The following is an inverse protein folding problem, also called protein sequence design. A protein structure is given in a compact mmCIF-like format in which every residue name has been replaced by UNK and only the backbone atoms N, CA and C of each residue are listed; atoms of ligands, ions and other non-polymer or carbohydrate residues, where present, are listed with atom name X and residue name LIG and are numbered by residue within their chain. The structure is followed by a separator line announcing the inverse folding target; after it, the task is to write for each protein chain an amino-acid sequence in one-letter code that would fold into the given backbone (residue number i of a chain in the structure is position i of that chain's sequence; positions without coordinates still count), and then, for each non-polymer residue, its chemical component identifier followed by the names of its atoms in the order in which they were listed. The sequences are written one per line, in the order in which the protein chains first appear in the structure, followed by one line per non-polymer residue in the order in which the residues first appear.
data_IF_883949456849
#
_entry.id   IF_883949456849
#
_cell.length_a   1.000
_cell.length_b   1.000
_cell.length_c   1.000
_cell.angle_alpha   90.00
_cell.angle_beta   90.00
_cell.angle_gamma   90.00
#
_symmetry.space_group_name_H-M   'P 1'
#
loop_
_entity.id
_entity.type
_entity.pdbx_description
1 polymer ?
#
# COMPACT_ATOMS: atom_id res chain seq x y z
N UNK A 1 18.85 1.62 -39.01
CA UNK A 1 18.55 1.86 -37.37
C UNK A 1 18.83 1.01 -36.66
N UNK A 2 17.75 -0.12 -36.97
CA UNK A 2 18.00 -1.26 -36.01
C UNK A 2 19.02 -2.24 -36.00
N UNK A 3 19.65 -2.24 -37.48
CA UNK A 3 20.71 -2.89 -37.60
C UNK A 3 22.38 -2.52 -36.95
N UNK A 4 22.28 -1.33 -36.76
CA UNK A 4 23.27 -0.39 -36.30
C UNK A 4 22.91 -0.94 -34.56
N UNK A 5 21.76 -0.69 -34.13
CA UNK A 5 21.73 -0.78 -32.79
C UNK A 5 22.02 -2.14 -32.27
N UNK A 6 21.67 -3.45 -32.87
CA UNK A 6 21.79 -4.45 -32.68
C UNK A 6 22.82 -4.70 -32.69
N UNK A 7 24.33 -4.13 -33.93
CA UNK A 7 25.40 -4.07 -34.15
C UNK A 7 26.26 -3.93 -32.77
N UNK A 8 25.82 -2.59 -31.87
CA UNK A 8 26.35 -2.18 -30.98
C UNK A 8 26.03 -2.47 -29.77
N UNK A 9 24.65 -3.41 -29.29
CA UNK A 9 24.26 -3.86 -28.34
C UNK A 9 24.77 -5.01 -27.88
N UNK A 10 25.16 -5.94 -29.13
CA UNK A 10 25.47 -7.19 -29.26
C UNK A 10 26.94 -7.42 -29.58
N UNK A 11 27.59 -6.55 -29.68
CA UNK A 11 29.18 -5.72 -30.00
C UNK A 11 29.30 -5.99 -28.39
N UNK A 12 28.80 -5.08 -27.82
CA UNK A 12 29.80 -4.46 -26.86
C UNK A 12 28.85 -5.40 -25.12
N UNK A 13 27.74 -6.70 -25.29
CA UNK A 13 27.00 -7.38 -24.49
C UNK A 13 27.17 -7.45 -23.27
N UNK A 14 28.90 -7.63 -22.71
CA UNK A 14 29.23 -7.63 -21.44
C UNK A 14 29.45 -6.54 -21.02
N UNK A 15 30.05 -5.64 -21.76
CA UNK A 15 29.70 -4.17 -20.79
C UNK A 15 28.52 -3.87 -20.35
N UNK A 16 27.45 -4.00 -21.55
CA UNK A 16 25.96 -3.72 -20.92
C UNK A 16 25.36 -4.58 -19.41
N UNK A 17 25.30 -5.67 -19.55
CA UNK A 17 25.36 -6.34 -18.46
C UNK A 17 25.79 -6.04 -17.24
N UNK A 18 27.36 -5.57 -16.90
CA UNK A 18 28.30 -4.96 -16.02
C UNK A 18 27.42 -3.56 -15.72
N UNK A 19 27.27 -2.89 -16.97
CA UNK A 19 26.76 -1.53 -16.34
C UNK A 19 24.92 -1.62 -16.23
N UNK A 20 24.58 -2.35 -16.64
CA UNK A 20 22.66 -2.42 -16.07
C UNK A 20 23.17 -3.11 -14.54
N UNK A 21 24.26 -4.30 -14.50
CA UNK A 21 23.85 -4.83 -12.94
C UNK A 21 24.40 -3.81 -11.98
N UNK A 22 25.63 -2.77 -12.02
CA UNK A 22 26.16 -1.86 -11.50
C UNK A 22 24.61 -0.50 -11.37
N UNK A 23 23.90 -0.31 -12.33
CA UNK A 23 23.04 0.43 -11.80
C UNK A 23 22.18 -0.31 -11.26
N UNK A 24 21.62 -1.41 -11.38
CA UNK A 24 20.77 -2.37 -10.37
C UNK A 24 21.32 -2.28 -8.62
N UNK A 25 22.72 -2.48 -8.54
CA UNK A 25 23.13 -2.70 -7.04
C UNK A 25 23.15 -1.32 -6.26
N UNK A 26 23.07 0.03 -7.43
CA UNK A 26 23.01 1.30 -6.97
C UNK A 26 21.43 1.42 -6.53
N UNK A 27 20.60 0.99 -7.62
CA UNK A 27 18.90 1.00 -7.18
C UNK A 27 18.32 0.00 -6.20
N UNK A 28 19.50 -0.81 -6.19
CA UNK A 28 18.97 -1.81 -4.77
C UNK A 28 18.90 -1.24 -3.92
N UNK A 29 20.14 -0.60 -3.29
CA UNK A 29 20.68 0.47 -2.55
C UNK A 29 18.97 1.15 -2.01
N UNK A 30 18.84 1.95 -3.14
CA UNK A 30 17.52 3.24 -2.38
C UNK A 30 16.52 2.37 -2.45
N UNK A 31 16.31 1.15 -3.07
CA UNK A 31 14.81 0.64 -3.06
C UNK A 31 14.57 0.51 -1.37
N UNK A 32 15.97 -0.40 -0.66
CA UNK A 32 15.34 -0.36 0.90
C UNK A 32 14.92 0.94 1.38
N UNK A 33 15.56 2.03 1.33
CA UNK A 33 15.20 3.24 1.91
C UNK A 33 13.64 3.78 1.54
N UNK A 34 12.77 2.47 0.77
CA UNK A 34 11.32 3.46 0.67
C UNK A 34 10.67 3.44 1.62
N UNK A 35 9.95 4.25 1.71
CA UNK A 35 8.97 5.28 3.33
C UNK A 35 7.27 4.74 2.46
N UNK A 36 7.11 4.16 3.41
CA UNK A 36 5.41 4.21 3.31
C UNK A 36 4.86 5.64 3.75
N UNK A 37 4.42 6.52 2.81
CA UNK A 37 3.49 7.92 2.77
C UNK A 37 2.05 7.47 2.43
N UNK A 38 1.22 7.82 3.53
CA UNK A 38 0.25 7.63 3.24
C UNK A 38 -0.51 9.04 3.70
N UNK A 39 -0.08 10.22 3.76
CA UNK A 39 -0.47 10.97 3.89
C UNK A 39 -2.12 11.83 3.33
N UNK A 40 -2.99 11.78 4.57
CA UNK A 40 -4.24 11.95 3.79
C UNK A 40 -4.36 13.12 2.79
N UNK A 41 -3.63 14.11 2.86
CA UNK A 41 -3.47 15.22 2.04
C UNK A 41 -3.65 15.21 0.31
N UNK A 42 -2.69 13.76 0.25
CA UNK A 42 -2.33 13.33 -0.96
C UNK A 42 -3.96 12.75 -2.11
N UNK A 43 -4.38 12.37 -0.99
CA UNK A 43 -6.11 11.79 -1.80
C UNK A 43 -7.35 12.87 -1.84
N UNK A 44 -6.92 13.87 -1.59
CA UNK A 44 -7.36 14.99 -1.91
C UNK A 44 -7.11 16.05 -3.24
N UNK A 45 -8.41 16.41 -3.48
CA UNK A 45 -7.94 17.40 -4.90
C UNK A 45 -7.28 19.01 -4.76
N UNK A 46 -5.78 18.72 -4.75
CA UNK A 46 -4.99 19.92 -4.47
C UNK A 46 -6.09 21.17 -5.19
N UNK A 47 -5.97 21.26 -6.29
CA UNK A 47 -6.78 22.24 -6.74
C UNK A 47 -8.02 22.87 -6.79
N UNK A 48 -8.83 22.14 -5.84
CA UNK A 48 -10.48 22.70 -5.56
C UNK A 48 -9.99 23.52 -4.53
N UNK A 49 -10.72 24.78 -4.74
CA UNK A 49 -11.18 26.20 -3.61
C UNK A 49 -11.33 25.33 -2.05
N UNK A 50 -12.19 24.99 -2.62
CA UNK A 50 -12.83 24.67 -0.92
C UNK A 50 -11.71 23.48 -0.20
N UNK A 51 -10.53 22.74 -0.77
CA UNK A 51 -9.69 22.27 0.07
C UNK A 51 -8.68 22.65 0.13
N UNK A 52 -7.92 23.82 -0.65
CA UNK A 52 -7.32 25.09 -0.72
C UNK A 52 -6.79 26.07 0.96
N UNK A 53 -8.90 26.65 0.77
CA UNK A 53 -9.71 26.77 1.82
C UNK A 53 -9.31 26.34 3.24
N UNK A 54 -9.37 24.62 2.99
CA UNK A 54 -9.52 23.77 4.05
C UNK A 54 -8.40 23.61 4.69
N UNK A 55 -7.05 23.04 3.49
CA UNK A 55 -5.84 23.34 3.94
C UNK A 55 -5.16 24.10 4.79
N UNK A 56 -5.49 25.64 4.42
CA UNK A 56 -5.12 26.84 4.70
C UNK A 56 -5.41 27.18 6.62
N UNK A 57 -6.13 26.63 6.71
CA UNK A 57 -7.50 26.95 8.28
C UNK A 57 -7.24 25.57 9.01
N UNK A 58 -7.26 24.16 8.16
CA UNK A 58 -7.40 23.07 8.81
C UNK A 58 -6.56 22.85 10.31
N UNK A 59 -4.93 23.80 10.41
CA UNK A 59 -4.06 23.83 11.99
C UNK A 59 -4.48 24.91 12.95
N UNK A 60 -5.66 25.93 12.06
CA UNK A 60 -6.36 26.42 13.47
C UNK A 60 -7.66 26.36 13.80
N UNK A 61 -8.47 25.54 12.82
CA UNK A 61 -10.01 25.56 13.25
C UNK A 61 -10.35 23.54 13.56
N UNK A 62 -9.94 23.05 13.26
CA UNK A 62 -10.27 21.50 13.03
C UNK A 62 -8.66 20.27 12.97
N UNK A 63 -7.96 20.25 13.92
CA UNK A 63 -6.67 19.27 13.71
C UNK A 63 -7.13 18.12 12.84
N UNK A 64 -7.14 17.93 11.89
CA UNK A 64 -7.10 16.70 11.11
C UNK A 64 -6.76 15.51 11.61
N UNK A 65 -6.10 15.48 12.84
CA UNK A 65 -5.26 14.12 13.36
C UNK A 65 -6.37 14.15 14.53
N UNK A 66 -7.43 13.82 14.52
CA UNK A 66 -8.41 13.35 16.00
C UNK A 66 -8.60 12.17 15.93
N UNK A 67 -8.63 11.58 16.84
CA UNK A 67 -8.56 10.08 17.08
C UNK A 67 -9.91 9.92 17.96
N UNK A 68 -10.68 9.59 18.18
CA UNK A 68 -12.13 8.83 18.76
C UNK A 68 -11.90 7.04 19.22
N UNK A 69 -11.71 7.05 20.38
CA UNK A 69 -11.77 5.82 21.21
C UNK A 69 -13.19 5.72 21.66
N UNK A 70 -13.84 4.40 21.11
CA UNK A 70 -15.30 4.02 21.47
C UNK A 70 -15.08 2.91 22.39
N UNK A 71 -15.91 2.91 24.04
CA UNK A 71 -15.52 1.69 24.45
C UNK A 71 -17.14 1.90 24.66
N UNK A 72 -17.46 0.64 24.39
CA UNK A 72 -18.92 -0.20 24.18
C UNK A 72 -19.28 -1.07 24.99
N UNK A 73 -20.62 -1.39 25.80
CA UNK A 73 -20.59 -2.80 26.66
C UNK A 73 -20.84 -3.37 25.29
N UNK A 74 -21.17 -5.59 25.37
CA UNK A 74 -21.68 -5.34 24.72
C UNK A 74 -22.99 -6.42 25.44
N UNK A 75 -23.06 -6.12 27.02
CA UNK A 75 -24.22 -6.41 27.40
C UNK A 75 -24.78 -4.91 28.54
N UNK A 76 -26.05 -4.88 28.95
CA UNK A 76 -26.11 -4.08 29.33
C UNK A 76 -25.73 -2.23 28.97
N UNK A 77 -25.27 -1.40 30.07
CA UNK A 77 -25.21 0.11 30.20
C UNK A 77 -24.05 0.58 30.09
N UNK A 78 -23.76 1.84 30.14
CA UNK A 78 -22.22 2.48 30.19
C UNK A 78 -22.91 2.69 32.27
N UNK A 79 -23.84 2.53 32.76
CA UNK A 79 -24.25 3.21 33.68
C UNK A 79 -23.79 1.69 34.81
N UNK A 80 -22.54 1.51 34.87
CA UNK A 80 -22.10 0.26 35.88
C UNK A 80 -20.62 0.64 36.10
N UNK A 81 -20.65 0.06 37.48
CA UNK A 81 -19.26 0.40 37.84
C UNK A 81 -17.55 0.17 37.32
N UNK A 82 -18.42 -1.36 36.61
CA UNK A 82 -17.18 -1.98 35.66
C UNK A 82 -16.65 -0.91 34.14
N UNK A 83 -17.87 -0.63 33.57
CA UNK A 83 -17.66 0.73 32.40
C UNK A 83 -17.04 2.06 33.04
N UNK A 84 -17.08 2.28 33.89
CA UNK A 84 -16.78 3.56 34.06
C UNK A 84 -15.47 3.38 34.45
N UNK A 85 -15.20 2.27 35.63
CA UNK A 85 -13.69 2.07 35.65
C UNK A 85 -13.07 1.52 34.70
N UNK A 86 -13.36 0.99 33.48
CA UNK A 86 -12.56 0.92 32.32
C UNK A 86 -12.61 2.10 31.72
N UNK A 87 -13.51 2.93 31.32
CA UNK A 87 -13.59 3.61 30.65
C UNK A 87 -12.63 4.71 31.30
N UNK A 88 -12.08 5.05 32.67
CA UNK A 88 -11.08 6.00 33.06
C UNK A 88 -9.53 5.20 32.86
N UNK A 89 -9.25 3.57 32.81
CA UNK A 89 -8.02 3.45 32.53
C UNK A 89 -8.09 3.52 31.27
N UNK A 90 -8.98 3.38 30.18
CA UNK A 90 -8.69 3.91 28.58
C UNK A 90 -8.39 5.60 28.90
N UNK A 91 -9.05 6.29 29.73
CA UNK A 91 -8.86 7.35 29.19
C UNK A 91 -6.98 8.04 30.06
N UNK A 92 -6.79 7.39 30.66
CA UNK A 92 -5.66 7.11 31.45
C UNK A 92 -4.51 6.44 30.05
N UNK A 93 -4.66 5.92 29.85
CA UNK A 93 -3.95 5.36 28.78
C UNK A 93 -3.84 6.14 27.41
N UNK A 94 -5.12 6.38 27.04
CA UNK A 94 -5.04 7.70 25.53
C UNK A 94 -4.55 8.85 25.96
N UNK A 95 -4.21 9.06 27.38
CA UNK A 95 -3.76 10.55 28.24
C UNK A 95 -2.10 10.69 27.64
N UNK A 96 -1.89 9.15 28.16
CA UNK A 96 -0.16 8.77 28.27
C UNK A 96 0.46 8.13 27.14
N UNK A 97 -0.21 7.86 25.87
CA UNK A 97 0.02 7.76 24.76
C UNK A 97 0.81 8.96 24.05
N UNK A 98 2.15 8.46 23.40
CA UNK A 98 3.21 8.82 23.02
C UNK A 98 2.26 9.51 21.71
N UNK A 99 2.42 10.88 21.13
CA UNK A 99 2.36 11.35 19.87
C UNK A 99 0.87 12.29 20.44
N UNK A 100 0.05 11.74 21.44
CA UNK A 100 -1.23 12.53 21.58
C UNK A 100 -0.80 13.74 22.40
N UNK A 101 -1.61 14.92 22.12
CA UNK A 101 -1.91 16.68 22.64
C UNK A 101 -2.60 16.00 23.69
N UNK A 102 -2.26 16.26 25.06
CA UNK A 102 -2.86 15.81 25.89
C UNK A 102 -3.84 16.62 26.46
N UNK A 103 -3.83 17.93 26.57
CA UNK A 103 -4.67 19.19 26.23
C UNK A 103 -5.97 19.07 26.10
N UNK A 104 -5.69 18.02 24.50
CA UNK A 104 -7.36 17.53 23.81
C UNK A 104 -7.70 16.73 24.31
N UNK A 105 -7.60 16.09 25.22
CA UNK A 105 -8.29 14.24 25.69
C UNK A 105 -9.40 14.99 26.43
N UNK A 106 -10.02 14.53 25.54
CA UNK A 106 -11.84 14.70 26.63
C UNK A 106 -12.31 13.10 26.11
N UNK A 107 -13.01 13.13 27.61
CA UNK A 107 -14.04 11.83 28.06
C UNK A 107 -14.52 12.35 29.22
N UNK A 108 -15.50 11.91 29.67
CA UNK A 108 -16.17 12.29 31.05
C UNK A 108 -15.65 12.12 32.17
N UNK A 109 -14.22 11.47 32.37
CA UNK A 109 -13.44 11.75 33.08
C UNK A 109 -12.22 12.96 33.02
N UNK A 110 -12.19 13.48 32.48
CA UNK A 110 -11.33 14.49 32.16
C UNK A 110 -11.80 15.94 32.88
N UNK A 111 -11.34 16.42 33.49
CA UNK A 111 -11.24 17.91 33.91
C UNK A 111 -11.98 19.18 32.88
N UNK A 112 -11.57 18.82 31.81
CA UNK A 112 -11.75 19.66 30.60
C UNK A 112 -13.59 19.26 30.39
N UNK A 113 -13.82 18.36 30.71
CA UNK A 113 -15.50 18.07 30.92
C UNK A 113 -16.19 18.90 31.49
N UNK A 114 -16.89 19.59 31.45
CA UNK A 114 -17.76 20.31 33.30
C UNK A 114 -19.08 20.63 32.76
N UNK A 115 -20.23 20.21 33.60
CA UNK A 115 -21.46 21.09 33.23
C UNK A 115 -21.90 22.09 33.74
N UNK A 116 -22.88 22.67 33.52
CA UNK A 116 -23.13 23.93 33.96
C UNK A 116 -24.47 24.21 34.15
N UNK A 117 -24.50 24.66 35.32
CA UNK A 117 -26.23 24.52 35.80
C UNK A 117 -26.48 26.02 36.59
N UNK A 118 -28.15 26.97 36.27
CA UNK A 118 -27.94 27.94 36.71
C UNK A 118 -29.06 27.59 37.80
N UNK A 119 -28.41 28.02 38.87
CA UNK A 119 -29.00 28.04 40.33
C UNK A 119 -29.50 29.53 40.62
N UNK A 120 -30.40 29.44 41.69
CA UNK A 120 -30.67 31.16 42.59
C UNK A 120 -29.84 31.98 42.78
N UNK A 121 -28.40 31.10 43.05
CA UNK A 121 -27.18 31.67 43.52
C UNK A 121 -26.30 31.72 43.04
N UNK A 122 -26.44 31.63 41.19
CA UNK A 122 -25.50 31.84 40.12
C UNK A 122 -25.72 30.92 38.93
N UNK A 123 -24.33 30.76 38.34
CA UNK A 123 -23.73 29.48 37.35
C UNK A 123 -23.12 28.75 37.81
N UNK A 124 -23.21 27.50 38.25
CA UNK A 124 -22.22 26.86 38.90
C UNK A 124 -21.83 25.72 37.46
N UNK A 125 -20.51 25.82 37.26
CA UNK A 125 -19.50 25.17 37.00
C UNK A 125 -18.74 24.08 37.36
N UNK A 126 -19.33 22.76 36.89
CA UNK A 126 -18.50 21.71 38.15
C UNK A 126 -18.20 20.54 36.76
N UNK A 127 -17.03 19.61 37.38
CA UNK A 127 -16.79 19.00 36.72
C UNK A 127 -18.19 17.43 36.57
N UNK A 128 -17.58 16.59 35.57
CA UNK A 128 -18.82 16.22 35.19
C UNK A 128 -18.77 14.88 36.31
N UNK A 129 -17.41 14.39 36.68
CA UNK A 129 -17.25 13.07 37.93
C UNK A 129 -16.36 13.71 38.97
N UNK A 130 -16.61 13.92 40.32
CA UNK A 130 -15.38 14.93 40.87
C UNK A 130 -14.48 13.74 41.19
N UNK A 131 -13.29 15.12 41.70
CA UNK A 131 -12.04 14.16 41.83
C UNK A 131 -12.13 13.27 42.76
N UNK A 132 -12.75 13.25 43.66
CA UNK A 132 -12.86 12.40 44.88
C UNK A 132 -13.84 10.91 44.60
N UNK A 133 -14.24 10.97 43.61
CA UNK A 133 -14.68 9.74 43.17
C UNK A 133 -14.01 8.54 42.55
N UNK A 134 -13.06 7.48 43.40
CA UNK A 134 -12.53 6.66 42.93
C UNK A 134 -13.31 5.45 42.46
N UNK A 135 -12.87 5.55 40.58
CA UNK A 135 -13.39 4.30 39.43
C UNK A 135 -13.68 2.88 40.42
N UNK A 136 -12.57 2.69 41.24
CA UNK A 136 -12.62 1.08 41.50
C UNK A 136 -13.66 0.83 43.05
N UNK A 137 -14.18 1.97 43.04
CA UNK A 137 -14.96 2.65 44.73
C UNK A 137 -16.44 3.18 44.57
N UNK A 138 -16.88 2.71 43.27
CA UNK A 138 -18.19 3.94 43.16
C UNK A 138 -19.18 2.70 43.82
N UNK A 139 -20.15 3.45 44.29
CA UNK A 139 -21.74 2.89 44.53
C UNK A 139 -22.56 3.56 43.60
N UNK A 140 -23.40 2.86 44.02
CA UNK A 140 -25.19 3.23 42.82
C UNK A 140 -25.70 4.77 43.14
N UNK A 141 -25.12 5.66 44.06
CA UNK A 141 -25.43 6.80 44.18
C UNK A 141 -24.69 7.71 43.34
N UNK A 142 -23.30 7.12 43.41
CA UNK A 142 -22.20 7.97 42.74
C UNK A 142 -22.41 7.88 41.53
N UNK A 143 -22.79 6.45 40.62
CA UNK A 143 -23.55 6.44 39.16
C UNK A 143 -24.38 7.54 38.69
N UNK A 144 -25.43 7.07 39.86
CA UNK A 144 -26.83 8.20 39.64
C UNK A 144 -26.16 10.07 38.86
N UNK A 145 -25.18 10.23 40.26
CA UNK A 145 -24.93 11.43 40.40
C UNK A 145 -24.36 11.78 38.84
N UNK A 146 -23.25 10.71 38.53
CA UNK A 146 -22.52 10.73 36.77
C UNK A 146 -23.66 11.03 35.98
N UNK A 147 -24.53 10.07 36.04
CA UNK A 147 -25.65 10.06 34.90
C UNK A 147 -26.41 11.29 34.91
N UNK A 148 -26.64 12.08 35.44
CA UNK A 148 -27.41 13.18 36.24
C UNK A 148 -26.61 14.32 35.62
N UNK A 149 -25.17 14.34 35.75
CA UNK A 149 -24.35 15.10 35.49
C UNK A 149 -23.84 15.43 33.94
N UNK A 150 -23.80 14.16 33.48
CA UNK A 150 -23.89 13.83 31.91
C UNK A 150 -24.65 14.48 31.12
N UNK A 151 -26.20 13.87 31.14
CA UNK A 151 -27.69 14.49 31.17
C UNK A 151 -27.60 16.27 30.95
N UNK A 152 -27.21 16.91 31.88
CA UNK A 152 -27.34 18.42 32.40
C UNK A 152 -26.03 18.96 31.85
N UNK A 153 -24.97 17.98 31.39
CA UNK A 153 -23.59 18.68 30.63
C UNK A 153 -24.26 18.42 29.08
N UNK A 154 -25.24 17.91 28.61
CA UNK A 154 -25.37 17.39 27.14
C UNK A 154 -24.88 16.92 26.18
N UNK A 155 -23.90 15.75 27.36
CA UNK A 155 -23.23 15.10 26.69
C UNK A 155 -23.58 13.63 26.27
N UNK A 156 -24.82 13.30 26.58
CA UNK A 156 -25.65 12.16 25.37
C UNK A 156 -25.57 12.61 24.21
N UNK A 157 -25.00 11.91 23.27
CA UNK A 157 -24.98 11.95 22.07
C UNK A 157 -23.84 12.93 21.13
N UNK A 158 -22.49 13.16 22.85
CA UNK A 158 -21.15 13.57 22.08
C UNK A 158 -20.29 12.71 22.44
N UNK A 159 -20.11 12.26 24.08
CA UNK A 159 -19.32 11.72 24.77
C UNK A 159 -19.99 10.48 25.34
N UNK A 160 -21.11 10.23 25.30
CA UNK A 160 -21.94 9.06 25.86
C UNK A 160 -22.93 8.76 24.72
N UNK A 161 -23.12 7.78 24.04
CA UNK A 161 -23.88 7.35 22.78
C UNK A 161 -25.23 7.27 23.68
N UNK A 162 -26.49 7.77 22.55
CA UNK A 162 -27.47 7.62 22.76
C UNK A 162 -28.32 6.03 23.37
N UNK A 163 -28.15 5.59 22.79
CA UNK A 163 -28.59 4.45 23.83
C UNK A 163 -28.31 3.86 25.01
N UNK A 164 -26.99 4.43 25.68
CA UNK A 164 -26.40 4.49 26.82
C UNK A 164 -25.39 3.13 26.15
N UNK A 165 -25.21 2.27 25.36
CA UNK A 165 -24.04 1.64 25.40
C UNK A 165 -22.94 1.77 24.85
N UNK A 166 -22.39 2.45 24.75
CA UNK A 166 -21.15 3.25 25.01
C UNK A 166 -20.59 4.56 25.36
N UNK A 167 -19.10 4.82 25.47
CA UNK A 167 -18.92 6.08 25.65
C UNK A 167 -17.41 5.94 25.10
N UNK A 168 -17.04 7.29 24.73
CA UNK A 168 -15.78 7.80 24.10
C UNK A 168 -14.80 8.88 24.81
N UNK A 169 -13.44 8.26 24.38
CA UNK A 169 -12.47 9.16 24.90
C UNK A 169 -12.06 9.96 23.19
N UNK A 170 -11.75 11.01 23.27
CA UNK A 170 -11.45 11.84 22.18
C UNK A 170 -10.20 12.57 21.92
N UNK A 171 -8.94 12.53 21.44
CA UNK A 171 -8.28 12.96 21.29
C UNK A 171 -7.51 13.48 20.18
N UNK A 172 -6.57 14.81 20.43
CA UNK A 172 -6.07 15.11 18.90
C UNK A 172 -4.77 14.72 18.59
N UNK A 173 -3.24 14.09 17.55
CA UNK A 173 -2.45 13.79 17.78
C UNK A 173 -1.87 15.10 17.22
N UNK A 174 -0.40 15.02 17.78
CA UNK A 174 0.65 15.94 17.66
C UNK A 174 1.14 15.51 15.77
N UNK A 175 1.57 16.36 15.24
CA UNK A 175 2.04 16.38 13.67
C UNK A 175 3.54 16.10 13.97
N UNK A 176 4.18 16.71 14.84
CA UNK A 176 5.67 16.73 15.33
C UNK A 176 6.40 15.55 16.96
N UNK A 177 6.61 15.06 16.79
CA UNK A 177 7.22 14.49 18.28
C UNK A 177 7.88 15.81 18.69
N UNK A 178 7.71 15.98 20.02
CA UNK A 178 8.19 17.18 20.37
C UNK A 178 9.63 16.63 20.95
N UNK A 179 9.92 15.18 21.05
CA UNK A 179 11.54 14.94 21.71
C UNK A 179 12.39 14.53 20.52
N UNK A 180 11.64 14.62 18.93
CA UNK A 180 12.93 14.05 18.39
C UNK A 180 12.51 15.42 17.20
N UNK A 181 11.65 16.42 17.00
CA UNK A 181 11.55 17.47 16.28
C UNK A 181 11.02 16.82 14.61
N UNK A 182 10.67 15.34 14.36
CA UNK A 182 10.55 14.55 13.24
C UNK A 182 9.20 14.54 13.30
N UNK A 183 8.42 14.22 11.89
CA UNK A 183 6.89 14.09 11.77
C UNK A 183 6.61 12.83 13.09
N UNK A 184 5.55 12.99 12.85
CA UNK A 184 4.99 11.69 13.71
C UNK A 184 4.89 10.34 12.84
N UNK A 185 5.67 9.49 13.95
CA UNK A 185 5.34 8.19 12.81
C UNK A 185 4.07 7.68 13.26
N UNK A 186 3.38 8.03 12.16
CA UNK A 186 1.66 7.40 12.26
C UNK A 186 1.36 5.44 12.22
N UNK A 187 2.03 4.91 11.89
CA UNK A 187 2.84 3.34 11.26
C UNK A 187 2.98 3.01 12.74
N UNK A 188 3.73 3.54 13.64
CA UNK A 188 4.08 3.23 15.23
C UNK A 188 2.99 3.15 15.63
N UNK A 189 2.57 4.54 15.83
CA UNK A 189 1.58 5.13 16.40
C UNK A 189 0.13 4.52 16.35
N UNK A 190 -0.09 3.47 14.96
CA UNK A 190 -1.03 3.19 15.00
C UNK A 190 -0.96 1.58 15.86
N UNK A 191 0.03 1.00 15.30
CA UNK A 191 0.43 -0.24 16.45
C UNK A 191 0.82 -0.36 17.53
N UNK A 192 1.03 0.92 18.36
CA UNK A 192 0.85 0.98 19.44
C UNK A 192 -0.78 1.22 20.12
N UNK A 193 -1.40 2.13 19.50
CA UNK A 193 -2.59 2.27 19.57
C UNK A 193 -3.59 0.73 19.53
N UNK A 194 -2.78 -0.01 18.76
CA UNK A 194 -3.75 -1.35 18.81
C UNK A 194 -3.11 -2.22 19.97
N UNK A 195 -2.04 -2.40 20.20
CA UNK A 195 -1.16 -3.40 21.02
C UNK A 195 -1.27 -2.32 22.72
N UNK A 196 -1.67 -1.40 23.06
CA UNK A 196 -1.62 -0.42 24.14
C UNK A 196 -2.73 -0.25 24.72
N UNK A 197 -3.66 0.27 23.75
CA UNK A 197 -5.14 0.47 23.78
C UNK A 197 -6.26 -0.63 23.39
N UNK A 198 -6.35 -1.16 22.05
CA UNK A 198 -7.26 -1.55 22.05
C UNK A 198 -7.02 -3.29 22.10
N UNK A 199 -6.27 -3.63 21.90
CA UNK A 199 -5.85 -5.15 22.92
C UNK A 199 -5.99 -5.26 24.69
N UNK A 200 -5.73 -3.94 25.09
CA UNK A 200 -5.48 -3.96 26.78
C UNK A 200 -6.65 -4.03 26.93
N UNK A 201 -8.14 -2.93 26.66
CA UNK A 201 -9.07 -2.95 27.19
C UNK A 201 -10.24 -3.73 26.58
N UNK A 202 -10.44 -4.30 25.47
CA UNK A 202 -10.98 -5.34 24.77
C UNK A 202 -11.04 -6.16 24.98
N UNK A 203 -12.28 -7.64 25.64
CA UNK A 203 -12.66 -8.30 26.88
C UNK A 203 -13.92 -9.23 26.46
N UNK A 204 -14.52 -10.04 27.15
CA UNK A 204 -15.30 -10.65 26.84
C UNK A 204 -16.83 -9.77 27.31
N UNK A 205 -16.71 -8.55 28.20
CA UNK A 205 -17.74 -7.30 28.37
C UNK A 205 -17.83 -6.96 27.42
N UNK A 206 -16.62 -6.06 26.59
CA UNK A 206 -16.32 -4.90 26.40
C UNK A 206 -15.69 -4.50 25.16
N UNK A 207 -16.20 -4.17 23.98
CA UNK A 207 -15.58 -3.59 22.25
C UNK A 207 -14.69 -2.70 22.80
N UNK A 208 -13.66 -2.35 22.07
CA UNK A 208 -13.16 -1.38 21.59
C UNK A 208 -13.06 -0.73 20.24
N UNK A 209 -14.16 0.14 19.76
CA UNK A 209 -13.97 0.59 18.48
C UNK A 209 -12.90 1.84 18.39
N UNK A 210 -11.95 2.02 17.53
CA UNK A 210 -10.76 3.27 17.00
C UNK A 210 -11.38 4.06 15.64
N UNK A 211 -11.54 5.04 15.44
CA UNK A 211 -11.85 6.11 14.66
C UNK A 211 -11.01 7.35 14.54
N UNK A 212 -10.21 7.23 13.37
CA UNK A 212 -9.14 8.21 13.21
C UNK A 212 -8.47 8.00 12.28
N UNK A 213 -7.27 8.87 11.66
CA UNK A 213 -6.43 8.80 10.57
C UNK A 213 -5.58 7.61 10.57
N UNK A 214 -4.59 7.85 11.89
CA UNK A 214 -3.99 7.21 12.54
C UNK A 214 -4.32 5.59 12.29
N UNK A 215 -5.45 4.90 12.91
CA UNK A 215 -5.88 3.89 12.70
C UNK A 215 -6.40 3.55 10.97
N UNK A 216 -6.31 4.19 9.91
CA UNK A 216 -6.49 4.34 8.77
C UNK A 216 -5.12 3.76 8.05
N UNK A 217 -3.94 4.23 9.04
CA UNK A 217 -2.87 3.94 8.54
C UNK A 217 -1.83 3.12 8.90
N UNK A 218 -2.18 1.83 9.85
CA UNK A 218 -2.48 1.20 10.49
C UNK A 218 -2.35 0.16 9.31
N UNK A 219 -3.95 -0.19 9.14
CA UNK A 219 -4.58 -0.96 8.33
C UNK A 219 -4.63 -0.74 7.02
N UNK A 220 -3.60 0.14 5.81
CA UNK A 220 -2.98 0.74 5.17
C UNK A 220 -1.88 -0.27 4.96
N UNK A 221 -0.98 -0.12 6.12
CA UNK A 221 0.16 -0.62 6.45
C UNK A 221 0.29 -2.30 6.63
N UNK A 222 -1.09 -3.16 7.28
CA UNK A 222 -1.33 -4.42 6.97
C UNK A 222 -2.17 -4.73 5.76
N UNK A 223 -2.55 -4.21 5.08
CA UNK A 223 -2.81 -4.07 3.59
C UNK A 223 -1.71 -4.74 2.84
N UNK A 224 -0.47 -3.61 2.74
CA UNK A 224 0.86 -3.53 2.33
C UNK A 224 1.24 -5.06 2.43
N UNK A 225 1.43 -5.10 3.38
CA UNK A 225 2.35 -7.03 4.18
C UNK A 225 1.14 -7.78 3.12
N UNK A 226 0.52 -7.76 3.59
CA UNK A 226 -0.71 -8.61 2.84
C UNK A 226 -0.37 -8.64 1.27
N UNK A 227 -0.60 -7.21 0.53
CA UNK A 227 -0.23 -7.40 -0.60
C UNK A 227 0.70 -8.03 -1.38
N UNK A 228 2.32 -8.00 -0.26
CA UNK A 228 3.21 -8.12 -0.72
C UNK A 228 3.47 -9.86 -0.68
N UNK A 229 2.66 -10.30 -0.02
CA UNK A 229 2.23 -12.27 0.60
C UNK A 229 1.66 -12.76 -1.07
N UNK A 230 0.74 -11.71 -1.45
CA UNK A 230 -0.16 -11.95 -2.60
C UNK A 230 0.85 -11.93 -4.03
N UNK A 231 1.53 -11.27 -3.70
CA UNK A 231 3.30 -10.96 -4.87
C UNK A 231 4.22 -12.08 -5.06
N UNK A 232 4.65 -12.20 -4.22
CA UNK A 232 4.94 -14.18 -3.97
C UNK A 232 4.55 -15.16 -4.21
N UNK A 233 2.91 -15.09 -4.31
CA UNK A 233 1.67 -15.93 -4.66
C UNK A 233 1.84 -16.03 -6.37
N UNK A 234 1.34 -14.64 -6.87
CA UNK A 234 1.33 -14.23 -8.08
C UNK A 234 2.71 -14.59 -9.23
N UNK A 235 3.78 -14.12 -8.34
CA UNK A 235 5.03 -14.78 -8.67
C UNK A 235 5.23 -16.27 -8.96
N UNK A 236 5.20 -17.08 -8.10
CA UNK A 236 5.15 -18.01 -8.00
C UNK A 236 4.20 -18.85 -9.38
N UNK A 237 2.92 -18.50 -9.34
CA UNK A 237 2.12 -18.97 -10.26
C UNK A 237 2.73 -18.72 -11.57
N UNK A 238 3.03 -17.40 -11.62
CA UNK A 238 3.70 -16.70 -13.02
C UNK A 238 4.50 -18.02 -13.51
N UNK A 239 5.96 -18.07 -12.50
CA UNK A 239 6.97 -18.76 -12.91
C UNK A 239 6.58 -19.97 -13.16
N UNK A 240 5.73 -20.86 -12.94
CA UNK A 240 4.74 -22.05 -13.29
C UNK A 240 4.29 -22.18 -14.59
N UNK A 241 3.50 -21.01 -14.62
CA UNK A 241 3.08 -20.50 -16.12
C UNK A 241 4.16 -20.59 -17.07
N UNK A 242 5.04 -19.70 -16.98
CA UNK A 242 6.23 -19.62 -17.64
C UNK A 242 6.69 -20.56 -18.04
N UNK A 243 7.03 -21.68 -16.83
CA UNK A 243 7.92 -22.71 -17.08
C UNK A 243 6.85 -23.95 -18.14
N UNK A 244 5.56 -23.66 -17.82
CA UNK A 244 4.73 -24.76 -18.61
C UNK A 244 5.30 -23.96 -19.70
N UNK A 245 4.70 -22.98 -20.25
CA UNK A 245 4.79 -22.54 -21.88
C UNK A 245 5.89 -23.06 -22.36
N UNK A 246 7.30 -22.56 -21.51
CA UNK A 246 8.51 -22.41 -22.25
C UNK A 246 9.47 -23.77 -22.31
N UNK A 247 8.89 -24.62 -21.42
CA UNK A 247 9.67 -26.20 -20.96
C UNK A 247 11.50 -26.08 -20.59
N UNK A 248 12.04 -24.43 -20.16
CA UNK A 248 12.86 -24.02 -20.01
C UNK A 248 13.64 -23.50 -18.88
N UNK A 249 13.98 -24.05 -17.66
CA UNK A 249 14.21 -23.34 -16.31
C UNK A 249 14.72 -22.26 -16.78
N UNK A 250 16.00 -21.88 -18.03
CA UNK A 250 16.37 -20.35 -18.28
C UNK A 250 15.49 -19.45 -19.03
N UNK A 251 14.70 -19.75 -19.97
CA UNK A 251 13.72 -19.11 -20.39
C UNK A 251 12.34 -18.72 -19.25
N UNK A 252 12.36 -19.38 -18.32
CA UNK A 252 11.42 -18.58 -17.38
C UNK A 252 12.06 -17.83 -16.33
N UNK A 253 13.66 -18.21 -15.68
CA UNK A 253 14.46 -17.35 -14.41
C UNK A 253 14.52 -16.22 -15.45
N UNK A 254 14.92 -16.57 -16.70
CA UNK A 254 15.57 -14.58 -17.46
C UNK A 254 14.41 -13.73 -17.71
N UNK A 255 13.14 -13.75 -17.77
CA UNK A 255 11.74 -12.99 -18.22
C UNK A 255 11.58 -12.42 -16.60
N UNK A 256 11.63 -13.30 -15.54
CA UNK A 256 11.32 -13.43 -13.83
C UNK A 256 12.24 -12.24 -13.99
N UNK A 257 13.73 -12.70 -13.68
CA UNK A 257 14.94 -11.74 -13.13
C UNK A 257 14.55 -10.17 -14.14
N UNK A 258 14.47 -10.22 -15.68
CA UNK A 258 14.20 -9.11 -16.17
C UNK A 258 12.91 -7.76 -15.54
N UNK A 259 11.85 -8.69 -15.27
CA UNK A 259 10.80 -7.71 -14.85
C UNK A 259 10.95 -7.52 -13.31
N UNK A 260 11.71 -8.27 -12.50
CA UNK A 260 12.08 -8.12 -10.86
C UNK A 260 13.04 -6.72 -11.17
N UNK A 261 13.86 -6.82 -11.77
CA UNK A 261 15.10 -5.84 -12.20
C UNK A 261 13.82 -4.17 -12.19
N UNK A 262 12.87 -4.42 -13.30
CA UNK A 262 12.04 -2.90 -13.42
C UNK A 262 11.90 -2.40 -11.82
N UNK A 263 11.23 -3.56 -11.10
CA UNK A 263 10.47 -3.51 -9.76
C UNK A 263 11.62 -2.74 -8.63
N UNK A 264 12.41 -3.33 -8.93
CA UNK A 264 13.73 -2.84 -8.17
C UNK A 264 14.12 -1.73 -9.00
N UNK A 265 14.24 -1.28 -9.78
CA UNK A 265 14.24 -0.05 -10.06
C UNK A 265 12.94 1.10 -10.04
N UNK A 266 12.01 0.56 -10.18
CA UNK A 266 11.17 1.28 -9.61
C UNK A 266 11.15 2.13 -8.22
N UNK A 267 10.99 0.89 -7.58
CA UNK A 267 10.85 1.12 -6.08
C UNK A 267 12.24 2.47 -5.30
N UNK A 268 13.17 2.42 -6.27
CA UNK A 268 14.52 3.32 -5.88
C UNK A 268 14.27 4.28 -6.57
N UNK A 269 13.34 4.40 -7.92
CA UNK A 269 12.88 5.86 -8.38
C UNK A 269 11.84 6.72 -7.69
N UNK A 270 10.84 5.57 -7.04
CA UNK A 270 10.28 6.20 -5.73
C UNK A 270 10.71 7.30 -5.09
N UNK A 271 11.75 6.61 -4.41
CA UNK A 271 12.26 6.99 -3.66
C UNK A 271 13.21 8.15 -3.89
N UNK A 272 13.64 8.16 -4.87
CA UNK A 272 14.54 9.47 -5.39
C UNK A 272 13.88 10.25 -5.94
N UNK A 273 12.55 10.09 -6.11
CA UNK A 273 11.87 11.32 -6.54
C UNK A 273 11.05 11.86 -4.93
N UNK A 274 11.36 11.37 -4.23
CA UNK A 274 10.97 11.82 -2.48
C UNK A 274 9.43 11.05 -2.34
N UNK A 275 9.09 10.37 -3.33
CA UNK A 275 7.55 10.02 -3.26
C UNK A 275 7.70 8.79 -2.26
N UNK A 276 6.46 8.76 -1.50
CA UNK A 276 7.06 7.41 -0.40
C UNK A 276 5.51 6.59 -0.89
N UNK A 277 5.53 5.46 -0.50
CA UNK A 277 4.49 4.35 -0.65
C UNK A 277 3.09 4.34 -0.43
N UNK A 278 2.11 4.90 -1.13
CA UNK A 278 1.23 5.45 -0.77
C UNK A 278 -0.03 4.02 -1.12
N UNK A 279 -1.03 3.91 -0.38
CA UNK A 279 -2.52 2.91 -1.02
C UNK A 279 -2.53 2.56 -1.79
N UNK A 280 -2.75 3.56 -3.13
CA UNK A 280 -2.53 3.18 -4.69
C UNK A 280 -1.17 2.63 -4.94
N UNK A 281 -0.10 3.54 -5.11
CA UNK A 281 1.25 3.01 -5.18
C UNK A 281 2.05 1.31 -5.04
N UNK A 282 1.02 0.62 -3.74
CA UNK A 282 1.48 -0.61 -4.02
C UNK A 282 1.35 -1.60 -4.88
N UNK A 283 -0.02 -0.77 -5.42
CA UNK A 283 -0.37 -1.55 -6.90
C UNK A 283 0.54 -2.05 -8.26
N UNK A 284 1.40 -0.59 -7.87
CA UNK A 284 2.37 -0.47 -9.24
C UNK A 284 3.11 -1.64 -9.28
N UNK A 285 4.03 -1.84 -8.41
CA UNK A 285 4.64 -2.73 -8.85
C UNK A 285 4.55 -4.38 -9.04
N UNK A 286 3.06 -4.75 -8.90
CA UNK A 286 2.52 -5.86 -10.09
C UNK A 286 2.22 -5.71 -10.84
N UNK A 287 1.67 -4.59 -11.06
CA UNK A 287 1.66 -4.33 -12.88
C UNK A 287 2.48 -4.10 -13.53
N UNK A 288 3.98 -3.48 -13.27
CA UNK A 288 4.96 -3.14 -13.55
C UNK A 288 5.26 -4.63 -13.95
N UNK A 289 5.48 -5.13 -13.02
CA UNK A 289 6.04 -7.03 -12.78
C UNK A 289 5.51 -8.21 -14.12
N UNK A 290 3.39 -7.48 -13.93
CA UNK A 290 2.53 -7.98 -14.90
C UNK A 290 3.18 -7.69 -16.33
N UNK A 291 2.91 -6.88 -17.15
CA UNK A 291 3.34 -6.32 -17.69
C UNK A 291 4.75 -6.53 -18.62
N UNK A 292 5.83 -6.62 -17.75
CA UNK A 292 7.33 -7.05 -18.15
C UNK A 292 7.17 -8.63 -18.19
N UNK A 293 6.32 -9.57 -17.45
CA UNK A 293 6.14 -10.89 -18.05
C UNK A 293 5.68 -10.93 -19.37
N UNK A 294 4.74 -10.08 -19.33
CA UNK A 294 3.92 -10.31 -20.94
C UNK A 294 5.17 -10.17 -22.01
N UNK A 295 5.38 -8.97 -21.72
CA UNK A 295 6.32 -8.57 -23.18
C UNK A 295 7.64 -9.76 -23.29
N UNK A 296 8.06 -10.05 -21.87
CA UNK A 296 9.04 -11.26 -22.30
C UNK A 296 8.92 -12.68 -22.67
N UNK A 297 7.68 -13.10 -22.19
CA UNK A 297 7.07 -14.35 -23.46
C UNK A 297 7.04 -14.37 -24.25
N UNK A 298 6.51 -12.82 -25.25
CA UNK A 298 6.72 -12.59 -26.92
C UNK A 298 8.44 -12.59 -27.12
N UNK A 299 9.16 -12.13 -26.37
CA UNK A 299 10.31 -12.62 -26.56
C UNK A 299 11.41 -13.55 -26.45
N UNK A 300 11.08 -14.39 -25.41
CA UNK A 300 11.47 -15.66 -25.42
C UNK A 300 10.38 -16.95 -26.27
N UNK A 301 9.23 -16.45 -26.39
CA UNK A 301 8.88 -16.93 -27.95
C UNK A 301 9.22 -16.70 -29.52
N UNK A 302 9.76 -15.62 -29.59
CA UNK A 302 10.93 -15.72 -31.05
C UNK A 302 11.83 -16.29 -30.72
N UNK A 303 12.98 -16.39 -29.92
CA UNK A 303 14.04 -16.83 -29.28
C UNK A 303 13.98 -18.31 -29.34
N UNK A 304 12.85 -19.01 -28.93
CA UNK A 304 12.60 -20.31 -28.79
C UNK A 304 12.46 -21.07 -30.34
N UNK A 305 11.66 -19.70 -31.00
CA UNK A 305 11.25 -19.94 -32.49
C UNK A 305 12.34 -20.05 -33.32
N UNK A 306 13.62 -19.10 -33.11
CA UNK A 306 14.81 -19.43 -33.92
C UNK A 306 15.65 -20.47 -33.58
N UNK A 307 15.77 -20.52 -32.16
CA UNK A 307 16.56 -22.02 -32.19
C UNK A 307 15.83 -23.12 -32.29
N UNK A 308 14.47 -23.21 -32.32
CA UNK A 308 13.87 -24.40 -33.16
C UNK A 308 14.26 -24.84 -34.76
N UNK A 309 14.54 -23.72 -35.01
CA UNK A 309 14.77 -23.41 -36.70
C UNK A 309 16.44 -23.57 -36.89
N UNK A 310 16.69 -24.00 -35.70
CA UNK A 310 18.55 -24.11 -35.92
C UNK A 310 19.54 -23.15 -35.79
N UNK A 311 18.94 -21.97 -35.28
CA UNK A 311 19.73 -20.88 -35.35
C UNK A 311 20.35 -21.32 -34.06
N UNK A 312 22.05 -20.79 -33.62
CA UNK A 312 22.71 -20.39 -32.46
C UNK A 312 22.12 -19.80 -31.44
N UNK A 313 22.58 -19.69 -30.21
CA UNK A 313 21.74 -18.83 -29.41
C UNK A 313 22.07 -17.13 -29.43
N UNK A 314 23.34 -16.72 -29.56
CA UNK A 314 23.18 -15.36 -29.83
C UNK A 314 23.23 -14.97 -31.57
N UNK A 315 22.59 -15.39 -32.62
CA UNK A 315 21.76 -15.38 -33.55
C UNK A 315 20.42 -15.39 -33.30
N UNK A 316 20.02 -15.90 -32.09
CA UNK A 316 18.12 -15.78 -32.29
C UNK A 316 18.17 -15.21 -31.13
N UNK A 317 18.84 -14.60 -30.08
CA UNK A 317 18.60 -13.44 -29.38
C UNK A 317 19.01 -12.24 -30.57
N UNK A 318 19.85 -12.02 -31.14
CA UNK A 318 20.18 -11.07 -32.46
C UNK A 318 18.88 -10.99 -33.09
N UNK A 319 18.22 -11.83 -33.16
CA UNK A 319 16.49 -12.12 -34.10
C UNK A 319 15.54 -11.55 -33.57
N UNK A 320 15.35 -11.88 -32.06
CA UNK A 320 14.61 -11.65 -31.48
C UNK A 320 14.51 -10.32 -30.96
N UNK A 321 15.76 -9.59 -30.65
CA UNK A 321 15.80 -7.75 -30.36
C UNK A 321 15.59 -7.30 -31.99
N UNK A 322 16.31 -7.56 -32.69
CA UNK A 322 15.69 -6.82 -33.55
C UNK A 322 13.91 -6.82 -33.93
N UNK A 323 13.70 -7.96 -34.18
CA UNK A 323 12.15 -8.45 -34.55
C UNK A 323 11.33 -7.65 -33.77
N UNK A 324 11.56 -7.82 -32.30
CA UNK A 324 10.82 -7.17 -31.40
C UNK A 324 11.09 -5.82 -30.94
N UNK A 325 12.70 -5.15 -31.08
CA UNK A 325 12.92 -3.46 -30.70
C UNK A 325 11.68 -2.70 -31.09
N UNK A 326 11.21 -2.62 -32.27
CA UNK A 326 10.15 -1.32 -33.08
C UNK A 326 8.69 -2.14 -32.03
N UNK A 327 8.04 -3.00 -32.34
CA UNK A 327 6.76 -3.46 -31.87
C UNK A 327 6.57 -3.63 -30.42
N UNK A 328 7.72 -3.91 -29.57
CA UNK A 328 7.69 -3.91 -28.37
C UNK A 328 7.57 -2.13 -27.67
N UNK A 329 8.58 -1.55 -28.07
CA UNK A 329 9.01 0.15 -28.07
C UNK A 329 7.64 0.93 -28.23
N UNK A 330 7.18 0.54 -29.53
CA UNK A 330 5.63 1.10 -29.36
C UNK A 330 4.50 0.72 -28.38
N UNK A 331 4.48 -0.71 -27.96
CA UNK A 331 3.78 -1.38 -27.11
C UNK A 331 3.79 -0.36 -25.78
N UNK A 332 5.56 -0.71 -25.24
CA UNK A 332 5.85 0.23 -23.85
C UNK A 332 5.46 1.75 -23.96
N UNK A 333 5.61 2.42 -25.39
CA UNK A 333 5.48 3.54 -25.32
C UNK A 333 3.86 3.84 -25.29
N UNK A 334 3.28 3.09 -25.88
CA UNK A 334 1.52 2.98 -25.21
C UNK A 334 0.93 2.81 -23.98
N UNK A 335 1.64 2.43 -23.42
CA UNK A 335 1.58 2.21 -22.16
C UNK A 335 2.02 3.46 -21.19
N UNK A 336 3.13 3.69 -21.52
CA UNK A 336 3.37 5.03 -20.69
C UNK A 336 2.37 5.81 -21.13
N UNK A 337 2.02 6.15 -22.39
CA UNK A 337 1.18 7.46 -22.60
C UNK A 337 -0.03 6.78 -22.04
N UNK A 338 -0.44 5.66 -21.86
CA UNK A 338 -1.92 5.71 -21.05
C UNK A 338 -1.61 5.74 -19.45
N UNK A 339 -0.86 5.58 -19.09
CA UNK A 339 -0.55 5.99 -17.40
C UNK A 339 -0.14 7.26 -17.62
N UNK A 340 0.76 8.14 -18.24
CA UNK A 340 1.12 9.34 -18.31
C UNK A 340 -0.48 10.51 -18.13
N UNK A 341 -1.50 9.76 -18.88
CA UNK A 341 -2.53 10.67 -19.09
C UNK A 341 -3.47 10.54 -17.11
N UNK A 342 -3.28 9.53 -16.23
CA UNK A 342 -3.62 9.71 -14.84
C UNK A 342 -2.68 11.24 -14.16
N UNK A 343 -1.72 11.69 -14.65
CA UNK A 343 -1.04 12.66 -14.18
C UNK A 343 -1.93 14.24 -14.42
N UNK A 344 -2.75 14.01 -15.04
CA UNK A 344 -3.97 15.56 -15.44
C UNK A 344 -4.98 15.03 -14.38
N UNK A 345 -5.04 14.19 -13.99
CA UNK A 345 -5.97 14.20 -12.63
C UNK A 345 -5.47 14.88 -11.31
N UNK A 346 -5.85 16.02 -10.35
CA UNK A 346 -5.00 16.88 -9.77
C UNK A 346 -5.83 16.25 -8.21
N UNK A 347 -5.01 14.95 -8.13
CA UNK A 347 -5.02 14.15 -7.10
C UNK A 347 -3.98 13.57 -6.60
N UNK A 348 -3.16 14.24 -5.75
CA UNK A 348 -1.49 13.95 -5.50
C UNK A 348 -1.32 12.09 -5.29
N UNK A 349 -2.31 11.30 -5.02
CA UNK A 349 -1.98 9.54 -5.41
C UNK A 349 -2.00 8.97 -6.09
N UNK A 350 -2.75 10.05 -7.25
CA UNK A 350 -3.29 9.22 -8.56
C UNK A 350 -2.23 9.87 -9.63
N UNK A 351 -1.74 11.18 -9.48
CA UNK A 351 -0.86 11.80 -9.60
C UNK A 351 0.85 11.22 -9.63
N UNK A 352 1.46 10.66 -8.62
CA UNK A 352 2.60 10.07 -8.33
C UNK A 352 2.12 8.56 -8.68
N UNK A 353 0.78 8.11 -8.86
CA UNK A 353 1.09 6.54 -9.27
C UNK A 353 0.81 6.79 -10.77
N UNK A 354 0.21 7.70 -11.57
CA UNK A 354 0.72 7.95 -12.96
C UNK A 354 2.10 7.73 -12.97
N UNK A 355 3.03 8.97 -12.33
CA UNK A 355 4.04 8.76 -13.06
C UNK A 355 5.12 7.70 -12.72
N UNK A 356 5.00 6.77 -11.11
CA UNK A 356 6.10 6.09 -10.84
C UNK A 356 5.57 4.55 -12.25
N UNK A 357 3.77 4.57 -12.75
CA UNK A 357 3.91 3.45 -13.41
C UNK A 357 4.43 4.04 -14.44
N UNK A 358 4.31 5.02 -15.22
CA UNK A 358 4.77 5.31 -16.46
C UNK A 358 5.84 5.25 -16.48
N UNK A 359 7.23 5.49 -15.33
CA UNK A 359 8.85 5.47 -15.58
C UNK A 359 8.73 3.51 -15.00
N UNK A 360 7.88 3.09 -14.07
CA UNK A 360 8.32 1.60 -14.14
C UNK A 360 8.42 0.90 -15.41
N UNK A 361 7.40 1.33 -16.39
CA UNK A 361 7.16 0.85 -17.97
C UNK A 361 8.01 1.10 -18.53
N UNK A 362 8.32 2.27 -18.78
CA UNK A 362 9.78 3.37 -19.57
C UNK A 362 10.96 2.24 -18.92
N UNK A 363 11.10 1.49 -18.16
CA UNK A 363 12.53 0.46 -17.48
C UNK A 363 12.68 -0.67 -18.70
N UNK A 364 11.25 -0.79 -18.95
CA UNK A 364 10.91 -2.06 -20.04
C UNK A 364 11.76 -2.12 -20.82
N UNK A 365 11.77 -0.90 -21.50
CA UNK A 365 12.60 -0.97 -22.50
C UNK A 365 13.73 -1.55 -22.64
N UNK A 366 14.90 -1.69 -21.34
CA UNK A 366 15.94 -1.53 -21.16
C UNK A 366 15.73 -3.33 -20.78
N UNK A 367 15.26 -3.26 -19.87
CA UNK A 367 15.22 -4.48 -19.21
C UNK A 367 14.47 -5.38 -19.78
N UNK A 368 13.68 -5.18 -20.35
CA UNK A 368 13.18 -6.39 -21.36
C UNK A 368 14.09 -6.57 -22.75
N UNK A 369 13.75 -5.47 -23.80
CA UNK A 369 13.81 -4.91 -24.72
C UNK A 369 15.66 -5.06 -25.27
N UNK A 370 16.73 -5.09 -23.86
CA UNK A 370 18.09 -4.99 -24.70
C UNK A 370 18.51 -6.42 -23.72
N UNK A 371 18.20 -6.19 -22.18
CA UNK A 371 18.58 -6.88 -21.32
C UNK A 371 18.20 -8.79 -21.26
N UNK A 372 17.16 -8.78 -21.62
CA UNK A 372 16.45 -10.10 -21.66
C UNK A 372 17.70 -10.84 -23.07
N UNK A 373 17.38 -10.25 -24.31
CA UNK A 373 17.89 -10.97 -25.29
C UNK A 373 19.77 -11.27 -25.07
N UNK A 374 19.98 -10.17 -24.75
CA UNK A 374 21.37 -9.81 -24.48
C UNK A 374 21.89 -11.08 -23.13
N UNK A 375 20.78 -11.31 -22.32
CA UNK A 375 21.52 -12.87 -21.31
C UNK A 375 21.29 -13.92 -21.61
N UNK A 376 19.81 -14.10 -22.82
CA UNK A 376 19.97 -15.37 -23.54
C UNK A 376 21.07 -15.82 -24.48
N UNK A 377 21.60 -14.57 -24.98
CA UNK A 377 22.56 -14.54 -25.87
C UNK A 377 24.29 -15.69 -25.35
N UNK A 378 24.05 -15.99 -24.18
CA UNK A 378 24.95 -16.22 -23.45
C UNK A 378 24.54 -17.90 -23.02
N UNK A 379 23.49 -18.27 -23.05
CA UNK A 379 23.05 -19.56 -22.72
C UNK A 379 22.92 -20.48 -23.88
N UNK A 380 23.53 -21.71 -23.73
CA UNK A 380 23.05 -22.75 -24.72
C UNK A 380 22.30 -23.35 -24.89
N UNK A 381 21.11 -24.31 -25.74
CA UNK A 381 20.22 -24.52 -25.44
C UNK A 381 20.15 -26.34 -26.35
N UNK A 382 20.35 -27.22 -25.67
CA UNK A 382 20.43 -29.02 -26.01
C UNK A 382 19.73 -29.28 -26.64
N UNK A 383 19.92 -30.12 -27.71
CA UNK A 383 18.69 -31.03 -28.94
C UNK A 383 17.91 -31.31 -27.85
N UNK A 384 18.25 -32.03 -26.51
CA UNK A 384 17.09 -32.39 -25.42
C UNK A 384 16.05 -31.61 -25.44
N UNK A 385 16.11 -29.98 -25.51
CA UNK A 385 15.43 -29.00 -24.86
C UNK A 385 14.76 -28.89 -26.21
N UNK A 386 15.29 -28.91 -27.54
CA UNK A 386 14.48 -28.35 -28.82
C UNK A 386 13.72 -29.50 -28.99
N UNK A 387 14.09 -30.93 -28.74
CA UNK A 387 12.95 -32.10 -28.99
C UNK A 387 12.19 -31.87 -27.94
N UNK A 388 11.96 -31.08 -26.79
CA UNK A 388 10.80 -31.35 -25.69
C UNK A 388 10.12 -30.17 -26.50
N UNK A 389 10.32 -28.88 -26.86
CA UNK A 389 9.75 -27.90 -27.06
C UNK A 389 8.90 -28.33 -28.45
N UNK A 390 9.34 -28.65 -29.56
CA UNK A 390 8.93 -29.35 -30.58
C UNK A 390 8.02 -29.66 -30.45
N UNK A 391 7.75 -30.83 -29.70
CA UNK A 391 6.80 -32.20 -29.32
C UNK A 391 5.69 -30.92 -28.01
N UNK A 392 6.22 -30.20 -27.71
CA UNK A 392 4.71 -29.48 -26.84
C UNK A 392 4.26 -28.41 -27.74
N UNK A 393 4.90 -28.21 -28.50
CA UNK A 393 4.61 -27.16 -30.19
C UNK A 393 3.21 -28.32 -30.74
N UNK A 394 3.57 -29.36 -31.26
CA UNK A 394 2.71 -30.26 -31.88
C UNK A 394 1.19 -30.43 -31.17
N UNK A 395 1.80 -31.00 -30.23
CA UNK A 395 0.89 -30.84 -29.15
C UNK A 395 -0.48 -29.43 -28.97
N UNK A 396 0.08 -28.57 -28.85
CA UNK A 396 -0.47 -27.15 -28.92
C UNK A 396 -1.30 -26.76 -30.35
N UNK A 397 -0.68 -27.64 -31.19
CA UNK A 397 -1.33 -26.66 -32.49
C UNK A 397 -2.09 -28.64 -32.47
N UNK A 398 -2.42 -29.16 -32.63
CA UNK A 398 -3.14 -30.28 -32.38
C UNK A 398 -4.45 -30.04 -31.81
N UNK A 399 -4.37 -29.20 -30.52
CA UNK A 399 -5.31 -28.89 -29.27
C UNK A 399 -5.79 -27.65 -30.31
N UNK A 400 -5.56 -26.49 -30.59
CA UNK A 400 -5.95 -25.48 -31.69
C UNK A 400 -6.39 -25.87 -32.80
N UNK A 401 -5.93 -26.91 -33.71
CA UNK A 401 -7.15 -27.57 -34.89
C UNK A 401 -7.67 -28.38 -33.92
N UNK A 402 -8.05 -28.84 -32.89
CA UNK A 402 -9.46 -29.69 -32.40
C UNK A 402 -10.10 -28.67 -32.37
N UNK A 403 -10.01 -27.55 -31.27
CA UNK A 403 -10.98 -26.61 -30.80
C UNK A 403 -11.27 -25.41 -32.46
N UNK A 404 -10.59 -25.95 -33.44
CA UNK A 404 -11.16 -24.64 -34.42
C UNK A 404 -11.97 -25.28 -35.43
N UNK A 405 -11.81 -26.67 -35.71
CA UNK A 405 -13.19 -27.72 -35.89
C UNK A 405 -14.54 -27.57 -35.44
N UNK A 406 -14.39 -27.13 -34.20
CA UNK A 406 -15.81 -27.14 -33.18
C UNK A 406 -16.05 -25.54 -33.57
N UNK A 407 -15.20 -24.52 -34.34
CA UNK A 407 -15.79 -23.47 -34.58
C UNK A 407 -15.75 -22.87 -36.25
N UNK A 408 -15.70 -24.35 -37.22
CA UNK A 408 -15.93 -23.83 -38.33
C UNK A 408 -17.86 -24.97 -38.13
N UNK A 409 -18.53 -23.50 -39.49
CA UNK A 409 -19.60 -24.02 -39.53
C UNK A 409 -19.88 -25.44 -39.89
N UNK A 410 -20.84 -26.61 -39.57
CA UNK A 410 -21.32 -27.05 -40.17
C UNK A 410 -22.08 -27.15 -41.07
N UNK A 411 -21.51 -27.42 -42.11
CA UNK A 411 -22.75 -27.32 -43.51
C UNK A 411 -23.51 -28.50 -43.82
#
# INVERSE_FOLDING_TARGET
MVGTLENLVFRHRVAILIAIGAVTAVMGYFATQLRMDAGFEKQLPRDHEYIQTFLEYQDRLFGSNRVIFVLRAKDGDVWSQPFLARLKDLTDDVFFLPGVDRRTVTSIWTPNTRYFEITEEGLIADDVISADVLATRMNEADIEVIRRNVIKGGFVGRLVAKDYTAAMVTAELLEVDPKTEERLDYLELARRIETEVRQKHESEDFDVHILGFVTMMGQIAEGAKSAFRFFVLAFVLTAGAVYYYSRSWILTVLPLFCSLTSVIWLFATIHLLGFGLDPLAILVPFLVFAIGVSHSVQQINLISKQICGGADSPTAARRSFSGLLVPGSMAIVTDMVGFGILVVIPIGMIEELGITAMIGVAFKIVTILVMLPVLASFFTFDERYINRIQRARDARERFIRRLGRIAEPRN
#
